data_IF_979286926435
#
_entry.id   IF_979286926435
#
_cell.length_a   1.000
_cell.length_b   1.000
_cell.length_c   1.000
_cell.angle_alpha   90.00
_cell.angle_beta   90.00
_cell.angle_gamma   90.00
#
_symmetry.space_group_name_H-M   'P 1'
#
loop_
_entity.id
_entity.type
_entity.pdbx_description
1 polymer ?
#
# COMPACT_ATOMS: atom_id res chain seq x y z
N UNK A 1 35.22 2.31 -7.56
CA UNK A 1 34.47 2.13 -6.31
C UNK A 1 33.17 2.91 -6.01
N UNK A 2 32.20 2.37 -6.08
CA UNK A 2 30.71 3.02 -5.59
C UNK A 2 30.85 3.31 -4.02
N UNK A 3 30.66 4.63 -3.73
CA UNK A 3 30.47 4.87 -2.53
C UNK A 3 29.15 3.75 -1.56
N UNK A 4 29.56 3.40 -0.17
CA UNK A 4 28.50 2.69 0.76
C UNK A 4 26.93 3.69 0.62
N UNK A 5 26.07 2.88 0.00
CA UNK A 5 24.78 3.87 -0.05
C UNK A 5 24.16 4.02 1.27
N UNK A 6 23.96 5.02 1.54
CA UNK A 6 23.47 5.53 3.00
C UNK A 6 21.59 5.15 3.26
N UNK A 7 21.78 4.60 4.54
CA UNK A 7 20.50 4.13 5.06
C UNK A 7 19.04 4.95 4.44
N UNK A 8 19.08 6.14 4.28
CA UNK A 8 18.28 7.20 3.69
C UNK A 8 17.94 6.72 2.29
N UNK A 9 18.93 6.98 1.36
CA UNK A 9 18.91 6.10 -0.25
C UNK A 9 18.27 4.53 0.30
N UNK A 10 18.68 4.19 0.78
CA UNK A 10 18.07 2.89 0.62
C UNK A 10 16.48 2.64 0.83
N UNK A 11 16.32 3.21 1.81
CA UNK A 11 14.87 3.42 2.13
C UNK A 11 14.06 4.18 1.38
N UNK A 12 14.76 5.02 0.45
CA UNK A 12 14.13 6.12 -1.12
C UNK A 12 14.08 4.93 -2.07
N UNK A 13 15.09 4.15 -1.93
CA UNK A 13 15.18 2.98 -3.05
C UNK A 13 13.90 2.02 -3.06
N UNK A 14 13.96 1.73 -1.88
CA UNK A 14 12.94 0.61 -1.36
C UNK A 14 11.82 1.18 -0.94
N UNK A 15 11.05 2.62 -1.07
CA UNK A 15 9.50 2.91 -1.19
C UNK A 15 9.68 3.43 -2.54
N UNK A 16 10.61 3.65 -3.45
CA UNK A 16 10.28 3.98 -5.04
C UNK A 16 9.64 2.52 -5.41
N UNK A 17 10.72 1.66 -5.42
CA UNK A 17 10.09 0.25 -6.06
C UNK A 17 8.94 -0.39 -5.54
N UNK A 18 8.41 -0.50 -4.45
CA UNK A 18 7.24 -0.87 -3.57
C UNK A 18 6.14 -0.28 -4.57
N UNK A 19 6.23 1.61 -4.50
CA UNK A 19 5.74 2.71 -5.04
C UNK A 19 5.50 1.99 -6.79
N UNK A 20 6.75 1.89 -7.42
CA UNK A 20 6.76 1.26 -8.64
C UNK A 20 5.81 0.35 -8.96
N UNK A 21 6.03 -0.63 -8.37
CA UNK A 21 5.48 -2.08 -8.30
C UNK A 21 4.48 -1.79 -8.06
N UNK A 22 3.53 -0.94 -7.06
CA UNK A 22 2.28 -1.54 -6.51
C UNK A 22 1.24 -0.46 -7.91
N UNK A 23 2.00 0.34 -8.67
CA UNK A 23 1.72 1.05 -9.66
C UNK A 23 1.55 0.51 -10.54
N UNK A 24 2.49 -0.33 -11.46
CA UNK A 24 2.30 -0.91 -12.55
C UNK A 24 1.31 -2.26 -12.18
N UNK A 25 1.28 -2.86 -11.28
CA UNK A 25 0.53 -4.09 -10.70
C UNK A 25 -0.90 -3.49 -10.72
N UNK A 26 -0.85 -2.47 -10.47
CA UNK A 26 -2.43 -1.70 -10.58
C UNK A 26 -3.50 -0.97 -11.76
N UNK A 27 -2.03 -0.84 -12.62
CA UNK A 27 -2.00 -0.10 -13.90
C UNK A 27 -2.33 -1.33 -14.74
N UNK A 28 -1.58 -2.47 -14.46
CA UNK A 28 -1.88 -3.74 -15.17
C UNK A 28 -3.14 -4.45 -15.02
N UNK A 29 -3.46 -4.63 -13.90
CA UNK A 29 -5.17 -4.99 -13.36
C UNK A 29 -6.15 -4.40 -14.19
N UNK A 30 -5.71 -2.69 -14.27
CA UNK A 30 -7.24 -1.96 -15.08
C UNK A 30 -6.89 -2.05 -16.14
N UNK A 31 -5.97 -2.76 -17.01
CA UNK A 31 -5.81 -3.30 -18.43
C UNK A 31 -6.61 -4.60 -18.51
N UNK A 32 -6.44 -5.29 -17.57
CA UNK A 32 -6.39 -6.74 -17.75
C UNK A 32 -8.08 -7.41 -17.41
N UNK A 33 -8.24 -6.01 -16.43
CA UNK A 33 -10.01 -6.43 -16.02
C UNK A 33 -10.94 -5.28 -16.43
N UNK A 34 -12.00 -6.08 -17.21
CA UNK A 34 -13.29 -4.90 -17.50
C UNK A 34 -13.50 -3.93 -16.52
N UNK A 35 -13.92 -2.42 -17.06
CA UNK A 35 -14.40 -1.75 -16.06
C UNK A 35 -15.69 -2.25 -15.00
N UNK A 36 -15.47 -1.97 -14.36
CA UNK A 36 -16.67 -2.69 -13.00
C UNK A 36 -16.84 -4.10 -12.78
N UNK A 37 -15.41 -5.17 -12.99
CA UNK A 37 -14.97 -6.37 -12.67
C UNK A 37 -13.63 -5.92 -11.52
N UNK A 38 -14.27 -5.53 -10.67
CA UNK A 38 -13.37 -5.45 -8.93
C UNK A 38 -13.71 -6.72 -8.33
N UNK A 39 -13.36 -7.53 -7.68
CA UNK A 39 -14.03 -8.61 -6.83
C UNK A 39 -13.73 -7.70 -5.58
N UNK A 40 -14.93 -6.90 -5.21
CA UNK A 40 -15.43 -6.42 -4.15
C UNK A 40 -16.44 -7.38 -2.82
N UNK A 41 -15.43 -7.88 -2.16
CA UNK A 41 -16.13 -8.39 -1.11
C UNK A 41 -16.79 -7.67 -0.30
N UNK A 42 -18.09 -8.07 -0.12
CA UNK A 42 -18.81 -6.86 0.80
C UNK A 42 -18.56 -7.76 2.53
N UNK A 43 -18.33 -6.60 3.13
CA UNK A 43 -18.45 -7.05 4.69
C UNK A 43 -18.99 -5.97 5.73
N UNK A 44 -19.39 -6.73 6.83
CA UNK A 44 -20.13 -5.75 8.09
C UNK A 44 -19.81 -4.17 8.17
N UNK A 45 -18.49 -4.11 7.47
CA UNK A 45 -17.45 -2.87 8.28
C UNK A 45 -17.04 -1.81 6.80
N UNK A 46 -17.60 -2.39 5.66
CA UNK A 46 -16.94 -2.08 4.25
C UNK A 46 -16.47 -3.32 3.27
N UNK A 47 -15.89 -2.61 2.56
CA UNK A 47 -15.42 -3.30 1.16
C UNK A 47 -14.14 -3.83 1.04
N UNK A 48 -13.80 -4.89 0.72
CA UNK A 48 -12.65 -5.56 0.51
C UNK A 48 -12.02 -6.18 -0.49
N UNK A 49 -11.01 -5.41 -1.21
CA UNK A 49 -10.71 -5.67 -2.54
C UNK A 49 -9.63 -7.38 -2.35
N UNK A 50 -9.29 -7.92 -2.27
CA UNK A 50 -8.37 -9.33 -1.76
C UNK A 50 -7.37 -9.14 -2.97
N UNK A 51 -7.49 -8.73 -4.15
CA UNK A 51 -5.98 -8.87 -5.13
C UNK A 51 -5.99 -7.57 -5.26
N UNK A 52 -6.37 -6.22 -4.37
CA UNK A 52 -5.56 -5.07 -4.40
C UNK A 52 -4.77 -5.34 -3.10
N UNK A 53 -5.11 -5.98 -2.04
CA UNK A 53 -4.34 -6.42 -1.14
C UNK A 53 -3.27 -7.35 -1.52
N UNK A 54 -3.10 -8.46 -2.06
CA UNK A 54 -2.39 -9.51 -2.76
C UNK A 54 -0.77 -8.20 -2.83
N UNK A 55 -1.70 -7.43 -3.98
CA UNK A 55 -0.47 -6.49 -4.92
C UNK A 55 0.14 -5.84 -4.02
N UNK A 56 -0.44 -5.78 -2.62
CA UNK A 56 -0.17 -4.33 -1.65
C UNK A 56 0.81 -5.63 -0.99
N UNK A 57 0.69 -6.70 -0.54
CA UNK A 57 1.48 -7.56 0.42
C UNK A 57 3.03 -7.35 -0.76
N UNK A 58 3.12 -7.93 -1.93
CA UNK A 58 4.11 -8.15 -2.51
C UNK A 58 4.66 -7.21 -2.83
N UNK A 59 4.20 -5.69 -3.35
CA UNK A 59 4.77 -4.84 -3.57
C UNK A 59 5.58 -4.23 -2.06
N UNK A 60 5.10 -4.15 -1.05
CA UNK A 60 5.88 -3.90 -0.01
C UNK A 60 6.77 -5.02 0.64
N UNK A 61 6.81 -6.12 -0.04
CA UNK A 61 7.67 -7.40 0.32
C UNK A 61 8.85 -7.01 -0.37
N UNK A 62 8.77 -6.29 -1.75
CA UNK A 62 9.65 -6.08 -2.30
C UNK A 62 10.54 -4.32 -1.72
N UNK A 63 9.86 -3.92 -1.34
CA UNK A 63 10.23 -2.47 -0.27
C UNK A 63 10.80 -3.02 0.64
N UNK A 64 10.45 -4.03 1.75
CA UNK A 64 11.21 -4.66 2.90
C UNK A 64 12.40 -5.50 2.92
N UNK A 65 12.33 -6.38 1.46
CA UNK A 65 13.52 -7.28 1.17
C UNK A 65 14.83 -6.15 1.15
N UNK A 66 14.21 -4.56 -0.03
CA UNK A 66 15.44 -3.66 0.01
C UNK A 66 15.92 -2.75 0.77
N UNK A 67 15.09 -2.50 1.41
CA UNK A 67 14.94 -1.70 2.98
C UNK A 67 15.31 -2.35 4.15
N UNK A 68 14.89 -3.44 4.12
CA UNK A 68 14.92 -4.03 5.52
C UNK A 68 13.74 -3.49 6.51
N UNK A 69 14.13 -3.62 8.04
CA UNK A 69 13.33 -3.95 8.70
C UNK A 69 12.70 -2.21 9.21
N UNK A 70 13.67 -1.41 8.66
CA UNK A 70 13.64 0.00 8.76
C UNK A 70 11.90 0.63 7.77
N UNK A 71 12.08 -0.37 6.57
CA UNK A 71 11.09 0.14 5.97
C UNK A 71 9.44 -0.32 6.47
N UNK A 72 9.43 -1.37 7.44
CA UNK A 72 7.94 -1.41 8.05
C UNK A 72 6.90 -0.44 8.19
N UNK A 73 7.52 0.25 9.25
CA UNK A 73 6.95 1.49 9.37
C UNK A 73 6.25 2.51 8.75
N UNK A 74 7.85 3.02 7.53
CA UNK A 74 7.52 3.50 6.36
C UNK A 74 6.25 2.56 5.56
N UNK A 75 6.03 1.63 5.27
CA UNK A 75 5.05 0.61 4.34
C UNK A 75 4.19 1.10 5.10
N UNK A 76 3.83 0.93 6.13
CA UNK A 76 2.21 1.27 7.02
C UNK A 76 2.42 3.16 6.46
N UNK A 77 3.02 3.83 6.57
CA UNK A 77 2.99 5.20 6.48
C UNK A 77 2.55 5.66 4.95
N UNK A 78 3.14 4.80 4.08
CA UNK A 78 3.14 5.34 2.61
C UNK A 78 1.36 4.29 2.36
N UNK A 79 0.87 3.97 2.76
CA UNK A 79 -0.21 2.86 2.58
C UNK A 79 -2.05 4.17 3.13
N UNK A 80 -1.03 4.50 4.61
CA UNK A 80 -2.03 5.51 4.92
C UNK A 80 -2.25 7.11 4.08
N UNK A 81 -0.57 7.37 4.01
CA UNK A 81 -0.72 8.35 3.25
C UNK A 81 -1.66 8.13 1.33
N UNK A 82 -1.69 7.09 1.06
CA UNK A 82 -2.54 6.62 -0.05
C UNK A 82 -4.33 6.83 0.33
N UNK A 83 -3.89 5.61 1.40
CA UNK A 83 -5.49 6.49 2.01
C UNK A 83 -6.21 7.61 1.92
N UNK A 84 -5.56 8.25 2.28
CA UNK A 84 -5.79 9.78 2.90
C UNK A 84 -6.04 10.31 1.27
N UNK A 85 -5.76 10.13 -0.05
CA UNK A 85 -5.64 10.85 -1.30
C UNK A 85 -6.27 10.13 -1.41
N UNK A 86 -6.96 9.10 -1.74
CA UNK A 86 -8.48 8.19 -2.25
C UNK A 86 -9.29 8.62 -1.73
N UNK A 87 -9.65 9.21 -0.25
CA UNK A 87 -10.66 9.35 0.27
C UNK A 87 -10.61 10.98 -0.04
N UNK A 88 -9.45 11.81 -0.07
CA UNK A 88 -9.34 12.95 -0.67
C UNK A 88 -10.06 13.02 -2.06
N UNK A 89 -9.38 12.20 -2.61
CA UNK A 89 -9.58 12.45 -4.33
C UNK A 89 -11.20 12.17 -4.27
N UNK A 90 -11.78 10.68 -3.24
CA UNK A 90 -13.46 10.55 -3.49
C UNK A 90 -14.22 11.76 -3.01
N UNK A 91 -13.61 11.91 -2.17
CA UNK A 91 -14.48 13.64 -1.65
C UNK A 91 -14.63 14.82 -2.80
N UNK A 92 -13.26 15.12 -3.52
CA UNK A 92 -13.36 15.66 -4.50
C UNK A 92 -14.29 15.46 -5.74
N UNK A 93 -14.19 14.50 -6.29
CA UNK A 93 -15.13 13.74 -7.54
C UNK A 93 -16.54 13.66 -7.00
N UNK A 94 -16.82 13.85 -5.49
CA UNK A 94 -18.92 13.79 -5.04
C UNK A 94 -18.74 15.13 -5.54
N UNK A 95 -18.35 16.37 -6.38
CA UNK A 95 -19.18 17.60 -6.84
C UNK A 95 -19.51 17.55 -7.96
N UNK A 96 -20.57 17.92 -7.89
CA UNK A 96 -20.95 19.44 -8.48
C UNK A 96 -21.76 20.04 -7.79
N UNK A 97 -21.35 21.15 -7.04
CA UNK A 97 -21.89 21.87 -6.36
C UNK A 97 -21.24 22.04 -4.95
N UNK A 98 -21.18 22.42 -4.10
CA UNK A 98 -20.63 22.00 -2.89
C UNK A 98 -22.30 22.33 -1.83
N UNK A 99 -22.56 21.52 -1.75
CA UNK A 99 -24.13 21.38 -0.93
C UNK A 99 -23.44 21.34 0.58
N UNK A 100 -24.50 21.90 1.82
CA UNK A 100 -23.86 21.46 2.90
C UNK A 100 -24.74 20.06 3.40
N UNK A 101 -23.23 19.34 3.99
CA UNK A 101 -23.49 17.98 4.82
C UNK A 101 -21.78 17.15 4.10
N UNK A 102 -20.78 17.68 3.34
CA UNK A 102 -19.27 17.30 3.04
C UNK A 102 -18.45 16.05 4.20
N UNK A 103 -18.87 17.00 5.26
CA UNK A 103 -18.05 15.99 6.56
C UNK A 103 -18.67 15.12 7.04
N UNK A 104 -20.20 15.03 6.47
CA UNK A 104 -20.85 13.51 7.26
C UNK A 104 -20.66 12.93 6.12
N UNK A 105 -20.01 13.12 4.83
CA UNK A 105 -20.10 12.60 3.67
C UNK A 105 -18.79 11.80 4.07
N UNK A 106 -17.26 13.04 4.45
CA UNK A 106 -16.36 12.12 4.85
C UNK A 106 -15.78 10.80 5.58
N UNK A 107 -17.18 11.38 6.30
CA UNK A 107 -17.28 9.88 7.87
C UNK A 107 -17.94 9.00 7.46
N UNK A 108 -18.19 8.81 6.31
CA UNK A 108 -19.53 7.74 5.93
C UNK A 108 -18.53 6.90 4.86
N UNK A 109 -17.77 7.46 3.95
CA UNK A 109 -16.67 7.34 2.99
C UNK A 109 -15.57 6.34 4.04
N UNK A 110 -15.53 6.96 5.23
CA UNK A 110 -14.18 6.54 6.19
C UNK A 110 -14.65 4.89 6.56
N UNK A 111 -15.97 5.22 7.22
CA UNK A 111 -16.63 3.92 7.50
C UNK A 111 -17.07 3.13 6.46
N UNK A 112 -17.23 2.90 5.10
CA UNK A 112 -17.60 1.94 4.54
C UNK A 112 -16.30 1.39 3.84
N UNK A 113 -15.33 1.96 3.76
CA UNK A 113 -14.10 1.29 3.80
C UNK A 113 -12.95 1.23 4.75
N UNK A 114 -13.50 1.36 5.90
CA UNK A 114 -13.04 0.66 7.16
C UNK A 114 -12.15 -0.56 7.47
N UNK A 115 -12.79 -1.66 7.05
CA UNK A 115 -12.35 -3.01 6.53
C UNK A 115 -11.00 -3.06 5.37
N UNK A 116 -11.19 -2.26 4.43
CA UNK A 116 -10.29 -2.47 3.27
C UNK A 116 -8.82 -1.30 4.17
N UNK A 117 -9.38 -0.24 4.71
CA UNK A 117 -8.38 0.46 5.12
C UNK A 117 -7.01 -0.49 6.15
N UNK A 118 -8.25 -0.96 7.13
CA UNK A 118 -7.13 -1.67 8.12
C UNK A 118 -6.12 -3.26 7.59
N UNK A 119 -7.05 -3.50 6.09
CA UNK A 119 -6.23 -4.32 5.99
C UNK A 119 -5.43 -4.38 5.01
N UNK A 120 -5.12 -2.81 4.48
CA UNK A 120 -4.24 -2.72 3.70
C UNK A 120 -3.02 -2.07 4.42
N UNK A 121 -3.31 -1.93 5.75
CA UNK A 121 -2.33 -1.32 6.51
C UNK A 121 -1.74 -2.79 7.32
N UNK A 122 -2.48 -3.78 7.90
CA UNK A 122 -2.34 -4.97 7.96
C UNK A 122 -0.68 -5.60 6.69
N UNK A 123 -1.94 -6.16 5.54
CA UNK A 123 -0.85 -6.21 4.50
C UNK A 123 -0.07 -5.61 3.92
N UNK A 124 0.07 -4.19 4.22
CA UNK A 124 1.79 -3.93 4.07
C UNK A 124 2.86 -4.21 4.57
N UNK A 125 2.35 -3.87 6.43
CA UNK A 125 3.27 -4.18 7.31
C UNK A 125 3.62 -5.86 7.46
N UNK A 126 2.94 -6.87 6.77
CA UNK A 126 3.01 -7.57 6.75
C UNK A 126 3.88 -8.30 5.27
N UNK A 127 3.73 -7.57 4.03
CA UNK A 127 4.62 -7.75 3.47
C UNK A 127 5.81 -6.86 3.31
N UNK A 128 6.04 -6.15 4.37
CA UNK A 128 7.27 -5.27 4.42
C UNK A 128 7.81 -6.16 5.08
N UNK A 129 7.45 -6.78 6.34
CA UNK A 129 8.13 -7.79 7.41
C UNK A 129 8.38 -8.55 6.80
N UNK A 130 7.51 -9.43 5.66
CA UNK A 130 8.40 -10.64 5.26
C UNK A 130 9.14 -10.48 4.33
N UNK A 131 9.27 -9.27 3.40
CA UNK A 131 10.19 -8.82 2.77
C UNK A 131 11.50 -8.63 3.78
N UNK A 132 11.92 -8.16 4.47
CA UNK A 132 13.23 -7.79 5.61
C UNK A 132 13.82 -9.14 6.45
N UNK A 133 12.45 -10.10 6.76
CA UNK A 133 12.94 -11.40 6.89
C UNK A 133 13.55 -12.24 5.69
N UNK A 134 12.93 -12.35 4.73
CA UNK A 134 13.69 -12.91 3.66
C UNK A 134 15.23 -12.69 3.32
N UNK A 135 15.08 -11.06 3.37
CA UNK A 135 16.42 -10.27 3.34
C UNK A 135 17.73 -11.14 3.95
N UNK A 136 17.25 -11.17 5.57
CA UNK A 136 17.99 -12.00 6.41
C UNK A 136 18.09 -13.00 6.45
N UNK A 137 17.50 -13.94 5.65
CA UNK A 137 17.43 -15.41 5.20
C UNK A 137 18.88 -15.53 4.67
N UNK A 138 18.61 -14.80 3.45
CA UNK A 138 19.38 -15.19 2.18
C UNK A 138 21.11 -14.11 2.13
N UNK A 139 21.44 -13.61 3.40
CA UNK A 139 22.35 -12.78 3.45
C UNK A 139 23.25 -14.78 4.15
N UNK A 140 24.45 -14.76 3.35
CA UNK A 140 24.92 -16.42 4.00
C UNK A 140 25.66 -14.98 5.27
N UNK A 141 25.57 -16.10 6.68
CA UNK A 141 26.24 -15.96 7.91
C UNK A 141 27.78 -15.27 6.87
N UNK A 142 28.80 -14.04 7.50
CA UNK A 142 30.37 -14.17 7.25
C UNK A 142 30.39 -15.40 7.96
N UNK A 143 31.58 -16.53 7.40
CA UNK A 143 32.35 -17.78 7.86
C UNK A 143 33.11 -16.69 8.90
N UNK A 144 33.45 -16.87 10.08
CA UNK A 144 34.23 -16.55 10.79
C UNK A 144 35.31 -17.48 10.67
#
# INVERSE_FOLDING_TARGET
MKAPETAAQRLILAAAAAIGLQLAASGLLSLALPAGQTLLLPTRIGFIDPISELVTVLAMAVGGWLGGRAFVPLAAALSLLMWAGIIAMLSFAGLPGAMPGQSAALGQIVRDNLAGIVLTLLAAAAGAWLGAWLRQRTRPSPSA
#
